data_IF_973106545582
#
_entry.id   IF_973106545582
#
_cell.length_a   1.000
_cell.length_b   1.000
_cell.length_c   1.000
_cell.angle_alpha   90.00
_cell.angle_beta   90.00
_cell.angle_gamma   90.00
#
_symmetry.space_group_name_H-M   'P 1'
#
loop_
_entity.id
_entity.type
_entity.pdbx_description
1 polymer ?
#
# COMPACT_ATOMS: atom_id res chain seq x y z
N UNK A 1 -26.07 -9.49 48.39
CA UNK A 1 -25.21 -8.42 48.00
C UNK A 1 -25.16 -7.89 46.38
N UNK A 2 -25.38 -6.53 46.36
CA UNK A 2 -25.96 -6.03 44.82
C UNK A 2 -24.66 -6.28 44.32
N UNK A 3 -24.70 -6.88 42.65
CA UNK A 3 -23.32 -7.40 41.96
C UNK A 3 -22.77 -6.44 41.53
N UNK A 4 -21.38 -6.40 41.31
CA UNK A 4 -20.74 -5.47 41.08
C UNK A 4 -19.69 -6.41 39.48
N UNK A 5 -19.14 -5.37 39.15
CA UNK A 5 -17.68 -6.26 37.56
C UNK A 5 -18.40 -5.26 36.30
N UNK A 6 -17.92 -6.05 35.68
CA UNK A 6 -18.26 -6.34 34.04
C UNK A 6 -19.80 -6.42 33.92
N UNK A 7 -20.35 -5.93 33.27
CA UNK A 7 -21.63 -6.22 33.00
C UNK A 7 -22.13 -6.47 31.66
N UNK A 8 -21.29 -6.05 30.34
CA UNK A 8 -21.51 -6.30 28.99
C UNK A 8 -19.81 -5.80 28.45
N UNK A 9 -19.86 -6.52 27.40
CA UNK A 9 -18.49 -6.79 26.74
C UNK A 9 -18.75 -7.11 25.26
N UNK A 10 -17.89 -6.03 24.14
CA UNK A 10 -18.46 -6.35 22.58
C UNK A 10 -16.81 -6.21 22.18
N UNK A 11 -16.93 -7.67 21.37
CA UNK A 11 -15.71 -7.80 19.75
C UNK A 11 -16.56 -8.62 18.73
N UNK A 12 -14.90 -8.98 18.16
CA UNK A 12 -15.48 -9.95 16.84
C UNK A 12 -15.87 -11.37 17.00
N UNK A 13 -17.47 -12.24 16.38
CA UNK A 13 -17.56 -13.40 17.23
C UNK A 13 -16.51 -14.66 16.38
N UNK A 14 -16.31 -13.88 14.93
CA UNK A 14 -15.60 -14.29 14.14
C UNK A 14 -14.36 -14.08 13.84
N UNK A 15 -13.69 -13.68 14.86
CA UNK A 15 -12.28 -13.12 14.48
C UNK A 15 -11.39 -14.26 13.74
N UNK A 16 -10.34 -13.73 12.46
CA UNK A 16 -9.49 -14.66 11.63
C UNK A 16 -8.49 -14.99 12.54
N UNK A 17 -7.96 -16.23 12.58
CA UNK A 17 -6.96 -17.28 13.17
C UNK A 17 -5.23 -16.43 12.93
N UNK A 18 -4.13 -16.09 13.32
CA UNK A 18 -3.36 -15.58 13.34
C UNK A 18 -3.46 -13.72 13.01
N UNK A 19 -4.79 -13.83 13.46
CA UNK A 19 -4.60 -12.21 13.62
C UNK A 19 -5.12 -11.61 15.00
N UNK A 20 -4.37 -10.31 15.53
CA UNK A 20 -4.94 -9.72 16.97
C UNK A 20 -6.29 -9.60 16.73
N UNK A 21 -7.22 -9.71 17.80
CA UNK A 21 -8.49 -9.27 17.46
C UNK A 21 -9.01 -8.73 19.17
N UNK A 22 -9.44 -8.09 19.28
CA UNK A 22 -9.53 -6.80 20.37
C UNK A 22 -11.18 -6.74 20.90
N UNK A 23 -10.86 -7.25 22.22
CA UNK A 23 -12.40 -6.88 22.75
C UNK A 23 -12.66 -5.58 23.71
N UNK A 24 -13.67 -5.41 24.15
CA UNK A 24 -13.75 -3.99 24.97
C UNK A 24 -14.96 -4.19 26.34
N UNK A 25 -14.85 -3.99 27.15
CA UNK A 25 -16.30 -3.57 28.38
C UNK A 25 -16.80 -2.29 27.84
N UNK A 26 -18.28 -2.34 27.44
CA UNK A 26 -18.87 -1.26 26.89
C UNK A 26 -19.88 -0.76 28.09
N UNK A 27 -20.28 -1.56 28.97
CA UNK A 27 -21.12 -1.60 30.41
C UNK A 27 -20.54 -2.40 31.84
N UNK A 28 -20.78 -1.75 32.91
CA UNK A 28 -20.32 -2.03 33.99
C UNK A 28 -21.68 -2.62 34.76
N UNK A 29 -21.56 -3.26 36.11
CA UNK A 29 -22.89 -3.43 36.69
C UNK A 29 -22.98 -1.99 37.31
N UNK A 30 -24.24 -1.10 37.73
CA UNK A 30 -24.20 0.05 38.16
C UNK A 30 -23.54 0.34 40.06
N UNK A 31 -23.41 -0.81 40.55
CA UNK A 31 -23.13 -0.72 42.03
C UNK A 31 -21.30 -1.11 41.66
N UNK A 32 -20.75 -0.97 40.69
CA UNK A 32 -19.32 -1.64 40.00
C UNK A 32 -18.77 0.26 40.55
N UNK A 33 -17.76 0.46 41.80
CA UNK A 33 -17.65 1.77 41.88
C UNK A 33 -16.55 2.71 40.74
N UNK A 34 -16.85 3.65 40.61
CA UNK A 34 -16.17 4.79 39.33
C UNK A 34 -14.57 4.00 39.30
N UNK A 35 -13.92 3.96 40.48
CA UNK A 35 -12.60 3.79 40.83
C UNK A 35 -12.20 2.61 39.97
N UNK A 36 -13.10 1.76 40.23
CA UNK A 36 -12.98 0.39 39.70
C UNK A 36 -13.70 0.06 38.30
N UNK A 37 -13.97 1.09 37.37
CA UNK A 37 -14.52 1.07 35.89
C UNK A 37 -13.22 1.27 35.25
N UNK A 38 -12.17 0.67 35.37
CA UNK A 38 -10.78 0.77 34.34
C UNK A 38 -10.85 -0.75 34.11
N UNK A 39 -10.62 -0.68 32.29
CA UNK A 39 -10.35 -1.64 31.40
C UNK A 39 -9.03 -2.23 32.07
N UNK A 40 -8.02 -1.46 32.45
CA UNK A 40 -6.54 -2.36 32.45
C UNK A 40 -6.60 -3.49 33.93
N UNK A 41 -7.60 -3.01 34.45
CA UNK A 41 -8.24 -3.95 36.14
C UNK A 41 -8.78 -5.37 35.52
N UNK A 42 -9.43 -5.26 34.39
CA UNK A 42 -10.09 -6.34 33.83
C UNK A 42 -9.46 -7.82 33.49
N UNK A 43 -9.67 -8.26 33.92
CA UNK A 43 -9.21 -9.91 33.50
C UNK A 43 -10.03 -10.53 32.39
N UNK A 44 -9.40 -10.87 31.15
CA UNK A 44 -9.62 -11.40 30.12
C UNK A 44 -9.69 -12.91 29.56
N UNK A 45 -9.76 -13.83 29.91
CA UNK A 45 -9.90 -15.02 29.82
C UNK A 45 -10.71 -15.80 28.70
N UNK A 46 -10.03 -16.60 28.34
CA UNK A 46 -10.39 -17.64 26.85
C UNK A 46 -10.69 -19.01 27.87
N UNK A 47 -11.92 -19.37 27.08
CA UNK A 47 -12.32 -20.58 27.38
C UNK A 47 -12.58 -21.74 26.31
N UNK A 48 -12.25 -22.86 25.99
CA UNK A 48 -12.57 -23.80 24.72
C UNK A 48 -13.99 -24.60 25.08
N UNK A 49 -14.58 -24.63 23.69
CA UNK A 49 -15.81 -25.89 23.72
C UNK A 49 -15.47 -26.94 24.03
N UNK A 50 -16.07 -27.67 25.19
CA UNK A 50 -16.09 -29.46 25.19
C UNK A 50 -17.36 -29.92 24.91
N UNK A 51 -17.40 -31.41 24.86
CA UNK A 51 -18.47 -32.37 25.01
C UNK A 51 -19.42 -31.22 26.65
N UNK A 52 -18.68 -31.55 27.91
CA UNK A 52 -19.20 -30.79 28.89
C UNK A 52 -18.92 -29.47 28.67
N UNK A 53 -19.11 -28.75 27.79
CA UNK A 53 -19.38 -27.65 27.98
C UNK A 53 -17.89 -26.63 27.60
N UNK A 54 -17.69 -25.23 28.14
CA UNK A 54 -16.40 -24.47 28.10
C UNK A 54 -16.08 -24.82 29.68
N UNK A 55 -14.40 -25.04 29.17
CA UNK A 55 -13.69 -25.26 29.86
C UNK A 55 -12.43 -24.22 29.60
N UNK A 56 -11.91 -23.81 30.92
CA UNK A 56 -10.56 -22.69 30.78
C UNK A 56 -9.47 -23.24 30.02
N UNK A 57 -8.78 -22.71 28.90
CA UNK A 57 -7.69 -23.05 28.30
C UNK A 57 -6.11 -22.58 29.12
N UNK A 58 -6.51 -21.91 30.37
CA UNK A 58 -5.26 -21.49 30.96
C UNK A 58 -4.74 -20.28 30.48
N UNK A 59 -5.23 -19.14 29.68
CA UNK A 59 -5.11 -18.04 28.91
C UNK A 59 -5.97 -17.09 29.69
N UNK A 60 -5.17 -16.52 30.78
CA UNK A 60 -5.77 -15.21 31.56
C UNK A 60 -5.25 -14.18 31.59
N UNK A 61 -5.14 -13.06 31.12
CA UNK A 61 -4.70 -11.66 31.06
C UNK A 61 -5.12 -10.77 31.45
N UNK A 62 -4.52 -9.79 32.36
CA UNK A 62 -5.34 -8.72 33.04
C UNK A 62 -4.93 -7.36 31.83
N UNK A 63 -5.75 -6.49 31.87
CA UNK A 63 -5.68 -5.63 31.32
C UNK A 63 -5.01 -5.54 29.63
N UNK A 64 -4.96 -6.79 29.20
CA UNK A 64 -4.99 -7.06 27.60
C UNK A 64 -6.01 -7.39 27.36
N UNK A 65 -6.67 -6.92 26.46
CA UNK A 65 -7.99 -6.70 25.75
C UNK A 65 -7.92 -7.38 24.71
N UNK A 66 -7.07 -8.13 23.96
CA UNK A 66 -7.10 -8.68 22.74
C UNK A 66 -6.68 -10.43 22.65
N UNK A 67 -6.89 -11.11 21.56
CA UNK A 67 -6.52 -12.38 21.40
C UNK A 67 -6.11 -12.81 20.48
N UNK A 68 -5.16 -13.79 20.34
CA UNK A 68 -4.69 -13.84 18.38
C UNK A 68 -4.94 -15.73 18.75
N UNK A 69 -5.66 -15.92 17.68
CA UNK A 69 -5.76 -17.39 17.80
C UNK A 69 -5.27 -18.30 16.75
N UNK A 70 -4.43 -19.85 17.28
CA UNK A 70 -4.03 -19.87 16.28
C UNK A 70 -4.35 -20.58 14.92
N UNK A 71 -2.96 -21.34 14.08
CA UNK A 71 -3.39 -21.84 12.78
C UNK A 71 -4.61 -23.00 12.89
N UNK A 72 -4.89 -23.91 14.25
CA UNK A 72 -5.74 -24.71 13.95
C UNK A 72 -7.15 -24.33 14.97
N UNK A 73 -7.25 -22.89 15.13
CA UNK A 73 -8.16 -22.46 16.12
C UNK A 73 -9.49 -22.52 15.29
N UNK A 74 -9.72 -22.91 13.84
CA UNK A 74 -10.81 -22.31 13.26
C UNK A 74 -11.62 -23.92 13.18
N UNK A 75 -11.07 -24.83 14.02
CA UNK A 75 -11.65 -25.97 14.12
C UNK A 75 -12.78 -26.30 15.49
N UNK A 76 -12.50 -25.11 16.29
CA UNK A 76 -12.93 -25.31 17.65
C UNK A 76 -13.93 -23.92 17.74
N UNK A 77 -14.91 -23.94 18.91
CA UNK A 77 -15.29 -22.86 19.60
C UNK A 77 -14.69 -22.28 20.61
N UNK A 78 -14.96 -21.03 20.57
CA UNK A 78 -14.15 -20.72 22.38
C UNK A 78 -15.35 -19.84 23.04
N UNK A 79 -15.28 -19.23 24.30
CA UNK A 79 -15.65 -18.01 24.44
C UNK A 79 -15.02 -17.47 25.48
N UNK A 80 -14.89 -15.83 24.72
CA UNK A 80 -14.28 -15.08 25.64
C UNK A 80 -15.00 -14.52 27.11
N UNK A 81 -14.93 -14.18 28.28
CA UNK A 81 -15.38 -13.80 29.26
C UNK A 81 -13.98 -12.22 29.90
N UNK A 82 -14.79 -11.22 30.08
CA UNK A 82 -14.08 -9.94 31.00
C UNK A 82 -14.66 -9.59 31.90
N UNK A 83 -13.98 -9.67 33.17
CA UNK A 83 -14.11 -10.08 34.72
C UNK A 83 -13.36 -9.14 35.38
N UNK A 84 -13.54 -8.39 36.62
CA UNK A 84 -13.27 -8.04 37.91
C UNK A 84 -13.02 -9.01 38.70
N UNK A 85 -13.76 -9.91 39.09
CA UNK A 85 -13.82 -10.49 39.98
C UNK A 85 -14.00 -11.84 39.98
N UNK A 86 -14.96 -12.82 39.08
CA UNK A 86 -15.05 -14.04 38.47
C UNK A 86 -15.92 -14.06 37.07
N UNK A 87 -15.88 -14.96 36.09
CA UNK A 87 -16.46 -15.13 35.52
C UNK A 87 -17.95 -15.71 35.65
N UNK A 88 -18.77 -14.86 35.02
CA UNK A 88 -20.04 -15.34 33.96
C UNK A 88 -20.68 -16.28 33.96
N UNK A 89 -20.02 -17.04 33.24
CA UNK A 89 -19.98 -18.11 32.29
C UNK A 89 -21.52 -17.74 30.96
N UNK A 90 -21.68 -16.87 31.03
CA UNK A 90 -22.42 -16.51 30.15
C UNK A 90 -22.89 -14.71 28.96
N UNK A 91 -23.51 -14.53 27.93
CA UNK A 91 -23.61 -13.24 28.12
C UNK A 91 -24.24 -12.17 28.88
N UNK A 92 -25.03 -11.03 28.83
CA UNK A 92 -23.70 -10.48 28.03
C UNK A 92 -22.52 -10.08 28.52
N UNK A 93 -21.89 -10.54 29.46
CA UNK A 93 -20.44 -10.94 30.00
C UNK A 93 -19.54 -12.00 29.28
N UNK A 94 -19.95 -12.82 28.33
CA UNK A 94 -19.29 -13.43 27.64
C UNK A 94 -19.75 -13.17 26.32
N UNK A 95 -18.52 -13.71 25.50
CA UNK A 95 -18.79 -13.33 23.83
C UNK A 95 -18.01 -15.14 23.39
N UNK A 96 -19.40 -15.78 22.32
CA UNK A 96 -18.94 -16.87 21.50
C UNK A 96 -18.62 -16.14 20.74
N UNK A 97 -17.11 -16.98 20.47
CA UNK A 97 -16.31 -16.93 19.19
C UNK A 97 -16.18 -17.87 18.38
N UNK A 98 -16.04 -18.05 17.11
CA UNK A 98 -16.06 -19.21 16.32
C UNK A 98 -14.98 -18.36 14.84
N UNK A 99 -13.37 -18.79 15.36
CA UNK A 99 -12.27 -18.08 14.40
C UNK A 99 -12.48 -18.97 13.08
N UNK A 100 -12.76 -18.10 12.15
CA UNK A 100 -12.23 -18.39 10.57
C UNK A 100 -11.01 -19.29 10.37
N UNK A 101 -11.25 -19.64 9.48
CA UNK A 101 -9.96 -20.11 8.80
C UNK A 101 -9.04 -18.77 8.26
N UNK A 102 -8.13 -18.72 8.32
CA UNK A 102 -6.95 -17.67 7.37
C UNK A 102 -7.38 -17.98 6.41
N UNK A 103 -8.53 -17.41 5.58
CA UNK A 103 -8.62 -17.02 4.08
C UNK A 103 -7.22 -16.86 3.38
N UNK A 104 -6.92 -17.74 2.33
CA UNK A 104 -5.74 -17.39 1.73
C UNK A 104 -5.67 -16.03 1.33
N UNK A 105 -6.77 -15.60 1.64
CA UNK A 105 -6.91 -13.92 1.66
C UNK A 105 -5.60 -13.70 2.65
N UNK A 106 -4.41 -13.86 2.96
CA UNK A 106 -3.52 -12.79 3.46
C UNK A 106 -4.63 -11.52 3.11
N UNK A 107 -3.89 -10.63 4.11
CA UNK A 107 -4.10 -9.35 3.22
C UNK A 107 -3.42 -8.93 2.02
N UNK A 108 -4.08 -8.89 0.57
CA UNK A 108 -3.84 -9.96 -0.14
C UNK A 108 -3.29 -8.23 -0.74
N UNK A 109 -1.86 -8.12 -0.57
CA UNK A 109 -1.27 -6.61 -0.05
C UNK A 109 -1.16 -5.79 -1.57
N UNK A 110 -2.04 -4.79 -1.43
CA UNK A 110 -2.63 -4.55 -2.34
C UNK A 110 -1.62 -3.59 -3.19
N UNK A 111 -0.55 -3.95 -3.39
CA UNK A 111 0.96 -3.36 -4.08
C UNK A 111 0.92 -3.61 -6.04
N UNK A 112 1.98 -2.80 -6.05
CA UNK A 112 2.50 -2.55 -7.60
C UNK A 112 3.47 -2.92 -7.31
N UNK A 113 3.97 -4.10 -7.77
CA UNK A 113 4.92 -4.95 -8.24
C UNK A 113 6.31 -4.39 -8.76
N UNK A 114 5.52 -3.41 -10.24
CA UNK A 114 6.66 -3.24 -11.09
C UNK A 114 5.99 -2.00 -12.22
N UNK A 115 6.85 -1.49 -12.91
CA UNK A 115 6.50 -0.53 -14.02
C UNK A 115 7.51 -0.79 -14.92
N UNK A 116 7.17 -1.53 -15.94
CA UNK A 116 7.81 -1.69 -17.47
C UNK A 116 7.54 -0.50 -18.45
N UNK A 117 8.63 -0.26 -18.84
CA UNK A 117 8.52 0.64 -20.43
C UNK A 117 8.35 0.12 -21.13
N UNK A 118 7.76 0.04 -22.85
CA UNK A 118 7.41 0.18 -24.12
C UNK A 118 7.23 0.98 -24.57
N UNK A 119 7.39 0.43 -26.12
CA UNK A 119 7.06 1.52 -27.31
C UNK A 119 5.38 1.11 -27.37
N UNK A 120 4.58 1.48 -27.91
CA UNK A 120 3.32 1.80 -27.77
C UNK A 120 2.38 0.57 -28.38
N UNK A 121 3.68 -0.05 -29.03
CA UNK A 121 3.36 -1.58 -29.77
C UNK A 121 3.79 -2.55 -29.00
N UNK A 122 4.26 -2.34 -27.91
CA UNK A 122 4.24 -3.00 -26.68
C UNK A 122 5.88 -3.75 -26.83
N UNK A 123 6.26 -3.47 -28.36
CA UNK A 123 7.70 -4.02 -28.06
C UNK A 123 8.89 -2.99 -27.44
N UNK A 124 10.00 -4.03 -26.71
CA UNK A 124 10.48 -3.59 -25.74
C UNK A 124 11.41 -2.39 -25.89
N UNK A 125 11.89 -1.24 -25.51
CA UNK A 125 12.85 0.13 -25.68
C UNK A 125 14.12 -0.60 -25.58
N UNK A 126 14.77 -0.81 -27.19
CA UNK A 126 15.96 -1.26 -27.15
C UNK A 126 16.89 -0.37 -27.41
N UNK A 127 16.85 0.83 -27.99
CA UNK A 127 17.56 2.11 -28.67
C UNK A 127 16.95 3.10 -27.75
N UNK A 128 17.84 3.99 -28.00
CA UNK A 128 17.68 5.37 -27.26
C UNK A 128 15.97 6.11 -27.80
N UNK A 129 15.51 6.69 -27.40
CA UNK A 129 13.91 7.30 -27.77
C UNK A 129 14.70 8.49 -28.20
N UNK A 130 13.05 9.14 -29.13
CA UNK A 130 13.63 10.34 -29.56
C UNK A 130 11.83 11.34 -28.93
N UNK A 131 12.56 12.43 -28.97
CA UNK A 131 10.78 13.23 -28.98
C UNK A 131 9.94 12.95 -30.37
N UNK A 132 8.88 12.43 -29.60
CA UNK A 132 7.27 12.34 -30.21
C UNK A 132 7.31 10.87 -30.46
N UNK A 133 8.69 10.17 -30.03
CA UNK A 133 7.71 8.53 -29.66
C UNK A 133 6.76 8.31 -28.61
N UNK A 134 6.14 7.45 -29.14
CA UNK A 134 5.04 7.34 -27.79
C UNK A 134 5.53 5.68 -27.77
N UNK A 135 5.42 5.85 -25.77
CA UNK A 135 5.86 4.65 -25.01
C UNK A 135 4.61 4.39 -24.16
N UNK A 136 4.61 3.22 -23.40
CA UNK A 136 3.74 2.70 -22.77
C UNK A 136 4.46 2.55 -21.35
N UNK A 137 3.83 2.86 -20.15
CA UNK A 137 3.97 2.39 -19.04
C UNK A 137 3.25 1.63 -18.42
N UNK A 138 3.66 0.48 -18.11
CA UNK A 138 2.75 -0.81 -17.53
C UNK A 138 2.89 -1.74 -16.24
N UNK A 139 2.16 -0.89 -15.23
CA UNK A 139 2.43 -1.25 -14.45
C UNK A 139 1.95 -2.62 -13.81
N UNK A 140 2.50 -3.82 -13.29
CA UNK A 140 1.53 -4.67 -12.82
C UNK A 140 1.70 -4.69 -11.26
N UNK A 141 0.36 -5.17 -11.19
CA UNK A 141 -0.34 -5.05 -9.72
C UNK A 141 -0.69 -6.36 -9.11
N UNK A 142 -1.06 -6.39 -7.77
CA UNK A 142 -1.13 -7.26 -7.13
C UNK A 142 -2.30 -7.24 -6.28
N UNK A 143 -3.53 -7.95 -6.36
CA UNK A 143 -4.70 -7.44 -6.06
C UNK A 143 -5.56 -6.17 -5.97
N UNK A 144 -5.47 -5.31 -6.88
CA UNK A 144 -5.36 -4.25 -7.55
C UNK A 144 -6.67 -4.13 -8.20
N UNK A 145 -7.20 -5.60 -9.29
CA UNK A 145 -7.90 -5.63 -10.04
C UNK A 145 -9.18 -4.10 -9.61
N UNK A 146 -9.55 -3.55 -10.66
CA UNK A 146 -10.85 -2.68 -10.07
C UNK A 146 -10.44 -1.45 -10.03
N UNK A 147 -9.53 -1.14 -8.98
CA UNK A 147 -9.27 0.17 -8.31
C UNK A 147 -8.22 0.52 -9.53
N UNK A 148 -8.32 2.08 -8.98
CA UNK A 148 -7.10 3.16 -10.26
C UNK A 148 -6.43 3.04 -9.66
N UNK A 149 -5.54 3.42 -10.28
CA UNK A 149 -4.08 3.98 -10.25
C UNK A 149 -3.96 5.35 -10.81
N UNK A 150 -2.91 6.44 -10.39
CA UNK A 150 -2.29 7.06 -11.19
C UNK A 150 -0.65 6.89 -11.45
N UNK A 151 -0.03 7.72 -12.70
CA UNK A 151 0.68 7.36 -13.11
C UNK A 151 1.41 8.68 -13.30
N UNK A 152 3.11 8.82 -13.01
CA UNK A 152 3.57 10.07 -13.19
C UNK A 152 4.63 10.40 -14.00
N UNK A 153 4.93 10.86 -14.49
CA UNK A 153 5.92 10.86 -15.95
C UNK A 153 7.22 12.21 -15.14
N UNK A 154 8.64 11.54 -15.15
CA UNK A 154 9.60 12.63 -14.87
C UNK A 154 10.84 12.23 -15.33
N UNK A 155 11.38 13.28 -15.17
CA UNK A 155 12.87 13.14 -16.21
C UNK A 155 13.82 13.49 -14.76
N UNK A 156 14.63 12.86 -15.15
CA UNK A 156 15.86 12.53 -13.98
C UNK A 156 17.15 12.69 -14.32
N UNK A 157 17.16 14.01 -13.44
CA UNK A 157 18.48 14.98 -13.22
C UNK A 157 19.49 14.97 -12.60
N UNK A 158 19.33 13.53 -11.56
CA UNK A 158 20.31 13.72 -10.30
C UNK A 158 21.20 12.56 -10.60
N UNK A 159 22.55 12.70 -10.06
CA UNK A 159 23.66 11.67 -10.25
C UNK A 159 23.33 10.22 -9.57
N UNK A 160 22.56 10.51 -8.92
CA UNK A 160 22.29 9.11 -8.36
C UNK A 160 20.93 8.37 -9.08
N UNK A 161 21.10 7.09 -10.30
CA UNK A 161 19.52 6.71 -10.14
C UNK A 161 18.22 6.44 -9.18
N UNK A 162 17.76 6.63 -9.82
CA UNK A 162 15.95 6.72 -9.19
C UNK A 162 15.20 7.64 -8.75
N UNK A 163 13.90 7.87 -8.71
CA UNK A 163 13.21 8.39 -7.59
C UNK A 163 13.62 9.00 -6.28
N UNK A 164 13.88 10.25 -6.83
CA UNK A 164 13.99 11.89 -5.73
C UNK A 164 13.39 12.79 -6.04
N UNK A 165 13.01 13.41 -4.87
CA UNK A 165 12.08 14.55 -4.64
C UNK A 165 12.59 15.69 -5.51
N UNK A 166 14.01 15.89 -6.11
CA UNK A 166 14.10 16.59 -6.99
C UNK A 166 14.21 16.70 -8.47
N UNK A 167 14.05 15.37 -8.76
CA UNK A 167 13.63 15.19 -10.09
C UNK A 167 12.23 15.82 -10.74
N UNK A 168 12.46 16.32 -11.94
CA UNK A 168 11.50 17.06 -12.51
C UNK A 168 10.08 16.51 -12.73
N UNK A 169 9.51 16.79 -12.06
CA UNK A 169 8.08 16.47 -13.18
C UNK A 169 7.49 16.79 -13.89
N UNK A 170 6.49 16.04 -14.95
CA UNK A 170 6.85 16.24 -16.37
C UNK A 170 4.99 16.69 -16.50
N UNK A 171 4.31 15.61 -16.20
CA UNK A 171 2.53 15.05 -16.70
C UNK A 171 2.44 13.81 -15.45
N UNK A 172 1.22 13.56 -15.80
CA UNK A 172 0.35 12.39 -15.14
C UNK A 172 -0.59 12.01 -15.93
N UNK A 173 -0.76 11.12 -16.11
CA UNK A 173 -2.20 10.42 -16.40
C UNK A 173 -3.52 10.53 -15.67
N UNK A 174 -4.60 10.12 -16.30
CA UNK A 174 -5.83 10.31 -15.64
C UNK A 174 -6.02 8.95 -14.84
N UNK A 175 -6.80 9.00 -13.10
CA UNK A 175 -6.74 7.66 -12.72
C UNK A 175 -7.03 6.26 -14.05
N UNK A 176 -6.01 5.46 -13.87
CA UNK A 176 -6.36 4.42 -14.92
C UNK A 176 -6.73 2.93 -14.00
N UNK A 177 -7.82 2.03 -14.02
CA UNK A 177 -8.17 0.99 -13.47
C UNK A 177 -7.50 -0.26 -13.98
N UNK A 178 -7.27 -0.85 -12.70
CA UNK A 178 -6.29 -1.82 -13.13
C UNK A 178 -7.05 -2.76 -13.58
N UNK A 179 -6.54 -3.67 -14.42
CA UNK A 179 -7.57 -5.05 -15.45
C UNK A 179 -7.78 -6.06 -14.56
N UNK A 180 -8.64 -7.20 -14.82
CA UNK A 180 -8.41 -8.17 -13.91
C UNK A 180 -7.60 -9.05 -14.54
N UNK A 181 -6.33 -8.89 -15.35
CA UNK A 181 -4.90 -9.65 -14.82
C UNK A 181 -3.93 -8.84 -14.01
N UNK A 182 -4.58 -8.22 -13.70
CA UNK A 182 -3.99 -7.22 -12.50
C UNK A 182 -2.49 -5.98 -13.05
N UNK A 183 -2.77 -5.67 -14.60
CA UNK A 183 -2.12 -4.88 -15.21
C UNK A 183 -2.87 -3.41 -15.34
N UNK A 184 -2.62 -2.05 -14.88
CA UNK A 184 -2.88 -0.83 -15.94
C UNK A 184 -1.87 -0.22 -16.93
N UNK A 185 -2.40 0.70 -18.06
CA UNK A 185 -1.14 0.75 -19.01
C UNK A 185 -1.80 2.27 -19.00
N UNK A 186 -1.02 3.19 -19.12
CA UNK A 186 -0.76 4.78 -19.73
C UNK A 186 -0.21 4.40 -20.73
N UNK A 187 -0.50 4.65 -22.22
CA UNK A 187 0.21 5.20 -23.53
C UNK A 187 0.14 6.75 -23.12
N UNK A 188 1.69 7.43 -23.43
CA UNK A 188 2.18 8.88 -23.73
C UNK A 188 2.84 9.23 -24.43
N UNK A 189 3.26 10.37 -25.01
CA UNK A 189 3.88 11.08 -25.98
C UNK A 189 4.90 12.10 -25.36
N UNK A 190 6.46 11.64 -25.59
CA UNK A 190 7.31 12.53 -25.26
C UNK A 190 7.10 13.73 -25.83
N UNK A 191 6.48 14.60 -25.49
CA UNK A 191 6.52 15.95 -26.60
C UNK A 191 7.65 16.75 -26.50
N UNK A 192 7.76 17.60 -27.84
CA UNK A 192 9.16 18.56 -27.98
C UNK A 192 8.73 19.47 -26.70
N UNK A 193 7.77 19.97 -26.27
CA UNK A 193 7.49 20.85 -25.09
C UNK A 193 7.81 20.57 -23.47
N UNK A 194 8.46 19.35 -23.83
CA UNK A 194 9.06 18.83 -22.32
C UNK A 194 10.73 18.74 -22.87
N UNK A 195 11.45 19.44 -23.86
CA UNK A 195 12.74 19.37 -24.02
C UNK A 195 12.90 20.67 -23.61
N UNK A 196 12.47 21.86 -23.54
CA UNK A 196 13.01 23.10 -22.51
C UNK A 196 12.50 22.59 -20.98
N UNK A 197 12.04 21.58 -20.57
CA UNK A 197 11.99 21.23 -18.97
C UNK A 197 13.03 20.51 -18.82
N UNK A 198 13.43 19.97 -19.92
CA UNK A 198 14.59 18.53 -19.07
C UNK A 198 15.94 19.56 -19.62
N UNK A 199 16.04 20.95 -20.20
CA UNK A 199 17.31 21.17 -20.38
C UNK A 199 17.39 22.60 -19.59
N UNK A 200 16.38 22.59 -18.39
CA UNK A 200 16.45 23.45 -17.22
C UNK A 200 17.54 23.26 -16.17
N UNK A 201 17.95 22.39 -16.00
CA UNK A 201 18.70 21.80 -15.00
C UNK A 201 20.32 21.40 -15.31
N UNK A 202 20.19 20.73 -16.93
CA UNK A 202 21.74 20.67 -17.07
C UNK A 202 21.54 20.70 -18.51
N UNK A 203 22.74 21.57 -19.05
CA UNK A 203 22.00 22.08 -20.54
C UNK A 203 23.80 21.14 -21.11
N UNK A 204 23.95 20.24 -20.38
CA UNK A 204 25.32 19.71 -21.70
C UNK A 204 25.03 17.84 -21.73
N UNK A 205 23.91 17.69 -20.94
CA UNK A 205 23.33 16.01 -21.04
C UNK A 205 22.99 15.91 -22.17
N UNK A 206 23.72 14.91 -23.36
CA UNK A 206 23.23 14.55 -24.79
C UNK A 206 22.19 13.59 -24.94
N UNK A 207 21.64 13.50 -23.44
CA UNK A 207 20.79 12.78 -23.65
C UNK A 207 19.84 12.83 -21.94
N UNK A 208 18.93 12.94 -22.66
CA UNK A 208 17.58 13.18 -21.33
C UNK A 208 16.58 12.02 -20.60
N UNK A 209 16.74 11.35 -19.46
CA UNK A 209 16.54 10.01 -18.95
C UNK A 209 15.04 10.72 -18.29
N UNK A 210 13.82 9.69 -18.68
CA UNK A 210 13.15 9.89 -18.27
C UNK A 210 12.91 8.37 -17.57
N UNK A 211 11.53 8.45 -16.63
CA UNK A 211 10.96 7.32 -15.73
C UNK A 211 9.74 7.79 -15.81
N UNK A 212 8.91 6.09 -15.17
CA UNK A 212 7.14 6.51 -14.99
C UNK A 212 7.11 6.23 -13.42
N UNK A 213 6.00 7.02 -12.43
CA UNK A 213 6.11 6.36 -11.10
C UNK A 213 4.88 6.13 -11.27
N UNK A 214 4.59 4.90 -10.55
CA UNK A 214 2.80 4.90 -10.58
C UNK A 214 2.40 4.86 -8.86
N UNK A 215 1.53 5.17 -8.42
CA UNK A 215 1.25 5.48 -6.84
C UNK A 215 -0.18 4.80 -6.68
N UNK A 216 -0.60 4.31 -5.49
CA UNK A 216 -1.64 3.58 -5.01
C UNK A 216 -1.31 3.67 -3.24
N UNK A 217 -1.98 4.66 -2.73
CA UNK A 217 -2.25 5.36 -1.17
C UNK A 217 -1.12 5.03 -0.74
N UNK A 218 0.00 6.24 -1.74
CA UNK A 218 0.50 6.66 -0.89
C UNK A 218 2.11 5.97 -0.72
N UNK A 219 1.87 4.65 -1.58
CA UNK A 219 2.98 3.56 -2.12
C UNK A 219 3.30 4.07 -3.64
N UNK A 220 4.68 4.36 -3.95
CA UNK A 220 5.11 4.61 -5.21
C UNK A 220 6.18 3.43 -5.72
N UNK A 221 6.37 3.16 -6.53
CA UNK A 221 7.31 2.13 -7.29
C UNK A 221 7.71 3.15 -8.93
N UNK A 222 8.58 3.45 -9.02
CA UNK A 222 9.35 3.58 -10.20
C UNK A 222 9.91 2.58 -11.42
N UNK A 223 9.60 2.77 -12.60
CA UNK A 223 10.28 2.03 -13.57
C UNK A 223 11.62 2.34 -13.19
N UNK A 224 12.34 1.51 -14.71
CA UNK A 224 13.75 1.85 -14.90
C UNK A 224 13.89 3.42 -15.83
N UNK A 225 14.71 4.12 -15.72
CA UNK A 225 15.36 4.92 -16.73
C UNK A 225 15.17 4.58 -18.24
N UNK A 226 14.41 5.67 -18.71
CA UNK A 226 14.81 5.24 -20.69
C UNK A 226 15.90 6.81 -21.02
N UNK A 227 16.43 6.18 -21.83
CA UNK A 227 17.50 7.73 -22.58
C UNK A 227 16.30 8.15 -24.10
N UNK A 228 16.59 9.06 -23.70
CA UNK A 228 15.55 10.33 -24.80
C UNK A 228 16.93 11.46 -25.84
N UNK A 229 17.60 11.14 -26.42
CA UNK A 229 18.35 12.11 -27.63
C UNK A 229 17.56 13.78 -27.20
N UNK A 230 18.88 14.54 -26.36
CA UNK A 230 18.68 15.86 -26.61
C UNK A 230 18.63 16.56 -28.12
N UNK A 231 17.84 17.29 -28.30
CA UNK A 231 17.78 17.68 -29.93
C UNK A 231 18.91 18.74 -30.21
N UNK A 232 18.82 19.07 -29.03
CA UNK A 232 19.76 20.49 -28.93
C UNK A 232 21.42 20.54 -28.80
N UNK A 233 21.92 19.42 -28.61
CA UNK A 233 23.42 18.68 -28.48
C UNK A 233 23.85 18.66 -30.17
N UNK A 234 22.99 18.15 -31.02
CA UNK A 234 23.35 18.37 -32.43
C UNK A 234 23.66 19.72 -32.62
N UNK A 235 23.05 20.95 -32.47
CA UNK A 235 22.85 22.33 -32.89
C UNK A 235 24.35 22.82 -32.45
N UNK A 236 24.79 22.52 -31.08
CA UNK A 236 26.10 22.98 -30.80
C UNK A 236 27.11 22.12 -31.88
N UNK A 237 26.78 21.16 -31.91
CA UNK A 237 28.07 20.43 -33.30
C UNK A 237 28.06 20.96 -34.77
N UNK A 238 27.55 21.69 -34.84
CA UNK A 238 27.32 22.80 -36.32
C UNK A 238 27.90 23.99 -36.05
N UNK A 239 29.45 23.86 -36.84
CA UNK A 239 30.06 25.29 -37.29
C UNK A 239 29.16 26.59 -37.38
N UNK A 240 29.46 27.77 -37.17
CA UNK A 240 28.90 28.33 -37.34
C UNK A 240 29.67 28.82 -38.88
N UNK A 241 28.85 28.59 -39.91
CA UNK A 241 30.30 29.15 -41.23
C UNK A 241 29.57 30.69 -41.23
N UNK A 242 30.88 31.10 -40.79
CA UNK A 242 30.98 32.59 -40.77
C UNK A 242 31.35 32.20 -42.46
N UNK A 243 30.05 33.54 -43.16
CA UNK A 243 30.54 33.83 -44.54
C UNK A 243 31.33 35.09 -44.02
N UNK A 244 32.80 34.82 -44.65
CA UNK A 244 33.90 35.59 -44.74
C UNK A 244 33.86 36.46 -46.07
N UNK A 245 32.87 37.60 -46.42
CA UNK A 245 33.16 38.51 -47.44
C UNK A 245 34.39 39.40 -47.63
N UNK A 246 35.11 39.28 -48.07
CA UNK A 246 36.15 39.97 -48.43
C UNK A 246 36.30 40.13 -49.91
N UNK A 247 35.68 40.46 -51.21
CA UNK A 247 35.97 41.57 -52.02
C UNK A 247 37.07 41.54 -52.90
N UNK A 248 37.07 40.89 -54.26
CA UNK A 248 38.50 40.60 -55.54
C UNK A 248 38.98 42.48 -55.90
N UNK A 249 39.95 42.06 -56.17
CA UNK A 249 40.59 43.27 -56.71
C UNK A 249 40.42 44.51 -58.00
#
# INVERSE_FOLDING_TARGET
MSKGGVYRIKGDENPKVGVKTYYNVVEWYPETPHSQRNQSLVTWELYLKTDDGYRSTGIKKKGINYFTFGPNAHKFSYKIEGYLHEAEGKEPMAIFVQPQKKDQSVSQEKEILGIDLSYQDGSKITKTLHYMDRSSATAKCQNLALHSIVFKLWEDDEVENGHNSKNQFITKSPPITVDARGNARWDFTLFNTYIALANKREDEKKKHEYYVTAEYFGKTHASQNVNVYNPEDEKKTTPSKTSTSKTPK
#
